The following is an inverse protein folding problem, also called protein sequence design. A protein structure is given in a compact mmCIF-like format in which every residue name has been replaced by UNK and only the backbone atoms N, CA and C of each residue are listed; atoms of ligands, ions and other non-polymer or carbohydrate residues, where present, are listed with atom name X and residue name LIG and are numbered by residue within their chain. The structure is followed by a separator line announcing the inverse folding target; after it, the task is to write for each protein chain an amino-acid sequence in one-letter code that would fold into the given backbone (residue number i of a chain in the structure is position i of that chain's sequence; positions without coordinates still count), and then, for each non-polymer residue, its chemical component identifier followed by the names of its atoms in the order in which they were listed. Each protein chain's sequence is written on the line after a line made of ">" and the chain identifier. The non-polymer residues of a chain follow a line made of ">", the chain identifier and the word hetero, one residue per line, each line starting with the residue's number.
data_IF_536714630022
#
_entry.id   IF_536714630022
#
_cell.length_a   1.000
_cell.length_b   1.000
_cell.length_c   1.000
_cell.angle_alpha   90.00
_cell.angle_beta   90.00
_cell.angle_gamma   90.00
#
_symmetry.space_group_name_H-M   'P 1'
#
loop_
_entity.id
_entity.type
_entity.pdbx_description
1 polymer ?
#
# COMPACT_ATOMS: atom_id res chain seq x y z
N UNK A 1 -10.67 -29.22 1.41
CA UNK A 1 -11.25 -27.61 1.26
C UNK A 1 -10.08 -26.64 0.68
N UNK A 2 -10.19 -26.04 -0.26
CA UNK A 2 -9.41 -25.31 -0.68
C UNK A 2 -9.60 -23.75 0.25
N UNK A 3 -8.77 -23.51 0.37
CA UNK A 3 -8.74 -21.99 1.54
C UNK A 3 -9.05 -21.04 0.54
N UNK A 4 -9.74 -20.37 0.78
CA UNK A 4 -10.41 -19.01 -0.35
C UNK A 4 -9.58 -17.44 0.07
N UNK A 5 -8.37 -17.37 -0.83
CA UNK A 5 -7.65 -16.62 -0.68
C UNK A 5 -8.00 -15.57 -0.94
N UNK A 6 -8.89 -15.23 -1.90
CA UNK A 6 -8.92 -14.23 -2.82
C UNK A 6 -10.26 -13.40 -1.91
N UNK A 7 -10.70 -11.32 -1.51
CA UNK A 7 -11.99 -11.64 -1.68
C UNK A 7 -12.40 -10.65 -2.76
N UNK A 8 -13.39 -10.16 -2.19
CA UNK A 8 -14.33 -9.37 -3.88
C UNK A 8 -13.48 -7.92 -4.16
N UNK A 9 -13.31 -7.47 -5.06
CA UNK A 9 -13.94 -7.89 -6.14
C UNK A 9 -13.84 -9.16 -6.39
N UNK A 10 -14.73 -9.94 -7.51
CA UNK A 10 -14.45 -11.19 -7.89
C UNK A 10 -14.94 -11.13 -9.13
N UNK A 11 -13.66 -11.61 -10.12
CA UNK A 11 -12.62 -12.28 -9.90
C UNK A 11 -12.01 -11.20 -10.64
N UNK A 12 -10.37 -11.00 -9.75
CA UNK A 12 -9.73 -10.33 -9.57
C UNK A 12 -8.70 -9.28 -10.52
N UNK A 13 -9.39 -9.75 -11.29
CA UNK A 13 -8.85 -9.29 -12.54
C UNK A 13 -8.63 -7.89 -13.24
N UNK A 14 -7.85 -6.66 -13.55
CA UNK A 14 -7.61 -5.68 -13.37
C UNK A 14 -8.09 -4.49 -12.55
N UNK A 15 -7.77 -5.24 -11.09
CA UNK A 15 -7.53 -4.88 -9.86
C UNK A 15 -6.47 -5.39 -9.51
N UNK A 16 -5.60 -4.59 -7.99
CA UNK A 16 -4.97 -5.19 -7.39
C UNK A 16 -5.99 -5.92 -5.95
N UNK A 17 -5.57 -7.43 -6.09
CA UNK A 17 -6.47 -8.35 -5.59
C UNK A 17 -6.41 -7.69 -4.19
N UNK A 18 -7.82 -8.00 -3.65
CA UNK A 18 -8.15 -7.95 -2.27
C UNK A 18 -8.20 -9.28 -1.77
N UNK A 19 -8.01 -9.46 -0.79
CA UNK A 19 -7.39 -11.05 -0.19
C UNK A 19 -8.17 -11.19 1.36
N UNK A 20 -8.54 -12.09 1.52
CA UNK A 20 -8.73 -12.82 2.97
C UNK A 20 -7.36 -12.62 4.16
N UNK A 21 -7.46 -11.67 5.07
CA UNK A 21 -6.78 -11.53 6.18
C UNK A 21 -6.29 -9.92 5.85
N UNK A 22 -6.93 -9.33 4.75
CA UNK A 22 -6.39 -7.91 4.73
C UNK A 22 -6.04 -7.18 6.39
N UNK A 23 -7.43 -6.95 7.06
CA UNK A 23 -7.41 -6.69 8.04
C UNK A 23 -6.27 -7.05 9.33
N UNK A 24 -5.89 -8.20 9.30
CA UNK A 24 -4.76 -9.19 10.04
C UNK A 24 -3.28 -8.57 9.74
N UNK A 25 -3.33 -8.43 8.19
CA UNK A 25 -2.40 -7.80 7.60
C UNK A 25 -1.46 -6.58 7.96
N UNK A 26 -2.95 -5.88 7.81
CA UNK A 26 -3.03 -3.91 8.13
C UNK A 26 -2.99 -3.87 9.47
N UNK A 27 -3.30 -4.64 10.45
CA UNK A 27 -3.03 -4.76 11.89
C UNK A 27 -1.12 -5.10 12.17
N UNK A 28 -0.98 -5.58 11.84
CA UNK A 28 0.16 -6.25 11.85
C UNK A 28 1.59 -5.30 11.19
N UNK A 29 1.01 -5.05 10.05
CA UNK A 29 1.88 -3.46 9.37
C UNK A 29 2.37 -2.68 10.16
N UNK A 30 0.76 -1.68 11.16
CA UNK A 30 0.97 -0.90 11.39
C UNK A 30 1.62 -0.82 12.95
N UNK A 31 1.57 -2.00 13.61
CA UNK A 31 2.29 -2.40 14.84
C UNK A 31 3.30 -2.26 14.88
N UNK A 32 4.31 -2.85 12.96
CA UNK A 32 5.90 -2.42 13.08
C UNK A 32 6.45 -1.58 13.90
N UNK A 33 7.29 -1.26 14.54
CA UNK A 33 8.08 -0.10 14.69
C UNK A 33 8.50 0.90 13.87
N UNK A 34 8.62 0.71 12.41
CA UNK A 34 9.44 1.39 11.47
C UNK A 34 7.84 2.01 11.13
N UNK A 35 6.85 1.53 11.13
CA UNK A 35 5.42 1.99 10.73
C UNK A 35 4.72 2.61 11.40
N UNK A 36 4.56 2.59 13.05
CA UNK A 36 4.39 2.94 13.97
C UNK A 36 5.14 4.59 14.22
N UNK A 37 6.04 4.69 13.99
CA UNK A 37 6.96 6.12 13.71
C UNK A 37 6.56 6.93 12.74
N UNK A 38 5.82 6.63 11.57
CA UNK A 38 5.05 7.40 10.93
C UNK A 38 3.46 7.93 11.01
N UNK A 39 3.89 9.41 11.34
CA UNK A 39 2.31 10.13 11.86
C UNK A 39 1.63 10.77 9.99
N UNK A 40 2.46 10.38 9.13
CA UNK A 40 1.93 10.89 7.64
C UNK A 40 2.01 10.13 6.68
N UNK A 41 0.93 9.50 6.32
CA UNK A 41 1.96 8.21 5.20
C UNK A 41 0.93 8.72 4.10
N UNK A 42 1.13 8.17 3.05
CA UNK A 42 0.37 7.77 1.67
C UNK A 42 -0.07 6.45 1.50
N UNK A 43 -1.41 6.21 1.20
CA UNK A 43 -2.10 5.40 1.23
C UNK A 43 -2.40 4.96 -0.10
N UNK A 44 -2.51 4.13 -0.44
CA UNK A 44 -3.08 3.31 -2.19
C UNK A 44 -4.89 3.63 -1.94
N UNK A 45 -5.13 3.80 -3.23
CA UNK A 45 -6.69 3.79 -3.21
C UNK A 45 -7.41 2.18 -3.02
N UNK A 46 -6.42 1.31 -3.38
CA UNK A 46 -7.05 -0.32 -3.45
C UNK A 46 -8.24 -0.52 -2.33
N UNK A 47 -8.90 -1.25 -2.65
CA UNK A 47 -9.68 -2.24 -1.80
C UNK A 47 -8.71 -2.54 -0.38
N UNK A 48 -7.72 -3.12 -1.09
CA UNK A 48 -6.90 -4.12 -0.42
C UNK A 48 -6.37 -3.26 1.19
N UNK A 49 -6.18 -2.30 1.05
CA UNK A 49 -5.91 -1.21 1.86
C UNK A 49 -6.89 -0.59 2.85
N UNK A 50 -8.18 -0.73 2.45
CA UNK A 50 -9.10 -0.65 3.35
C UNK A 50 -9.46 -0.16 4.48
N UNK A 51 -8.91 -1.59 5.01
CA UNK A 51 -8.41 -1.54 6.93
C UNK A 51 -7.83 -1.10 7.22
N UNK A 52 -6.07 -0.94 6.43
CA UNK A 52 -5.08 0.10 6.83
C UNK A 52 -5.39 1.21 6.92
N UNK A 53 -6.70 2.06 5.99
CA UNK A 53 -6.78 3.85 6.04
C UNK A 53 -7.50 3.25 7.47
N UNK A 54 -8.55 2.46 7.33
CA UNK A 54 -9.25 3.01 8.62
C UNK A 54 -8.67 2.71 9.96
N UNK A 55 -8.17 1.68 10.13
CA UNK A 55 -6.84 1.70 11.22
C UNK A 55 -6.01 2.73 11.66
N UNK A 56 -4.84 3.23 10.76
CA UNK A 56 -4.39 4.17 10.67
C UNK A 56 -5.35 5.50 10.77
N UNK A 57 -5.80 5.85 10.48
CA UNK A 57 -7.09 6.95 10.62
C UNK A 57 -7.26 6.97 12.41
N UNK A 58 -7.84 5.85 12.36
CA UNK A 58 -7.90 5.46 13.83
C UNK A 58 -7.42 5.95 15.09
N UNK A 59 -6.19 5.81 14.90
CA UNK A 59 -4.74 5.82 15.10
C UNK A 59 -4.50 7.71 15.38
N UNK A 60 -4.46 8.16 14.51
CA UNK A 60 -4.61 9.57 14.65
C UNK A 60 -3.59 9.98 13.44
N UNK A 61 -3.19 8.68 12.52
CA UNK A 61 -2.45 9.03 11.15
C UNK A 61 -2.78 9.75 10.77
N UNK A 62 -2.57 10.90 9.91
CA UNK A 62 -2.80 11.73 8.53
C UNK A 62 -2.54 10.66 7.67
N UNK A 63 -3.68 11.28 6.49
CA UNK A 63 -3.47 9.90 4.81
C UNK A 63 -3.36 11.04 4.32
N UNK A 64 -2.69 11.27 3.06
CA UNK A 64 -2.71 10.84 1.71
C UNK A 64 -2.84 10.31 0.72
N UNK A 65 -4.44 10.49 0.37
CA UNK A 65 -4.85 9.29 -0.57
C UNK A 65 -4.87 9.72 -2.14
N UNK A 66 -4.78 9.22 -3.02
CA UNK A 66 -4.59 9.49 -4.27
C UNK A 66 -5.89 9.78 -5.05
N UNK A 67 -5.96 10.95 -5.38
CA UNK A 67 -7.34 11.37 -6.58
C UNK A 67 -7.42 10.43 -7.62
N UNK A 68 -8.35 9.90 -7.68
CA UNK A 68 -8.60 8.79 -8.71
C UNK A 68 -8.90 9.55 -9.94
N UNK A 69 -9.63 10.69 -10.11
CA UNK A 69 -9.87 11.32 -11.45
C UNK A 69 -9.22 12.57 -11.46
N UNK A 70 -8.13 12.75 -10.97
CA UNK A 70 -7.34 14.20 -11.14
C UNK A 70 -5.71 13.26 -10.72
N UNK A 71 -5.21 12.89 -12.22
CA UNK A 71 -3.75 12.62 -11.42
C UNK A 71 -2.82 13.65 -11.29
N UNK A 72 -1.89 12.93 -10.27
CA UNK A 72 -1.11 13.94 -9.54
C UNK A 72 -1.49 14.53 -8.22
N UNK A 73 -3.37 14.16 -8.15
CA UNK A 73 -3.28 15.08 -7.31
C UNK A 73 -4.13 13.99 -5.44
N UNK A 74 -3.75 14.52 -4.58
CA UNK A 74 -4.34 13.73 -3.24
C UNK A 74 -5.22 14.24 -2.72
N UNK A 75 -6.13 13.88 -1.33
CA UNK A 75 -6.66 13.91 -0.66
C UNK A 75 -6.27 13.99 1.01
N UNK A 76 -5.67 14.83 1.57
CA UNK A 76 -5.23 15.20 3.09
C UNK A 76 -6.37 14.66 3.75
N UNK A 77 -6.31 13.63 4.22
CA UNK A 77 -7.98 13.14 5.30
C UNK A 77 -7.33 12.83 6.51
N UNK A 78 -7.58 13.06 7.77
CA UNK A 78 -7.41 12.78 9.31
C UNK A 78 -8.89 12.02 10.43
N UNK A 79 -9.74 12.22 9.34
CA UNK A 79 -11.14 12.03 9.55
C UNK A 79 -11.06 10.44 9.22
N UNK A 80 -11.45 9.25 10.15
CA UNK A 80 -11.95 8.19 9.99
C UNK A 80 -12.91 7.74 8.79
N UNK A 81 -13.71 8.72 8.64
CA UNK A 81 -15.09 8.99 7.37
C UNK A 81 -14.30 8.76 5.77
N UNK A 82 -13.08 8.98 5.94
CA UNK A 82 -12.11 9.32 4.25
C UNK A 82 -10.91 8.24 4.32
N UNK A 83 -11.52 6.86 5.06
CA UNK A 83 -10.76 5.68 4.80
C UNK A 83 -11.74 5.01 3.41
N UNK A 84 -13.25 5.81 3.54
CA UNK A 84 -13.61 5.56 2.30
C UNK A 84 -13.38 6.87 1.03
N UNK A 85 -13.67 5.79 0.87
CA UNK A 85 -12.79 6.71 -0.88
C UNK A 85 -13.76 8.06 -1.19
N UNK A 86 -15.28 7.14 -1.11
CA UNK A 86 -16.47 8.36 -1.69
C UNK A 86 -15.83 9.27 -0.50
N UNK A 87 -16.24 8.86 0.57
CA UNK A 87 -15.69 10.00 1.48
C UNK A 87 -14.41 10.85 1.31
N UNK A 88 -13.48 10.58 1.31
CA UNK A 88 -12.18 10.83 1.14
C UNK A 88 -12.65 12.04 0.51
N UNK A 89 -13.25 12.57 -1.05
CA UNK A 89 -13.33 13.61 -1.32
C UNK A 89 -14.56 15.00 -0.42
N UNK A 90 -15.29 14.15 0.28
CA UNK A 90 -15.86 15.18 1.03
C UNK A 90 -15.52 15.62 2.33
N UNK A 91 -14.73 14.94 3.04
CA UNK A 91 -13.85 15.55 4.16
C UNK A 91 -12.73 15.54 4.09
N UNK A 92 -12.04 15.19 3.05
CA UNK A 92 -10.59 15.52 2.72
C UNK A 92 -10.47 16.50 2.20
N UNK A 93 -9.14 17.32 2.14
CA UNK A 93 -8.51 18.46 1.76
C UNK A 93 -7.46 18.11 0.52
N UNK A 94 -7.86 18.83 -1.01
CA UNK A 94 -6.82 18.55 -1.98
C UNK A 94 -5.93 19.22 -1.98
N UNK A 95 -4.90 18.15 -1.99
CA UNK A 95 -3.31 18.40 -2.30
C UNK A 95 -2.40 18.12 -3.54
N UNK A 96 -1.80 19.00 -4.16
CA UNK A 96 -1.01 18.94 -5.30
C UNK A 96 0.11 17.98 -4.84
N UNK A 97 0.52 17.87 -3.43
CA UNK A 97 1.64 17.21 -2.95
C UNK A 97 1.18 16.49 -1.58
N UNK A 98 2.18 15.76 -1.24
CA UNK A 98 1.49 14.77 0.03
C UNK A 98 2.93 15.43 1.13
N UNK A 99 2.89 16.60 1.49
CA UNK A 99 4.01 17.13 2.29
C UNK A 99 3.28 16.61 3.52
N UNK A 100 4.77 16.54 4.08
CA UNK A 100 4.66 16.03 5.72
C UNK A 100 4.53 13.88 5.76
N UNK A 101 4.44 13.31 4.26
CA UNK A 101 4.48 12.20 4.44
C UNK A 101 5.68 11.48 3.95
N UNK A 102 5.98 10.48 5.12
CA UNK A 102 7.16 9.80 5.11
C UNK A 102 7.26 8.66 4.95
N UNK A 103 6.45 8.16 4.43
CA UNK A 103 6.61 6.65 4.01
C UNK A 103 5.12 6.80 3.09
N UNK A 104 5.29 5.23 2.20
CA UNK A 104 4.05 4.76 1.46
C UNK A 104 3.83 3.52 1.46
N UNK A 105 2.31 3.23 1.60
CA UNK A 105 1.62 2.10 1.69
C UNK A 105 0.88 1.83 0.00
N UNK A 106 1.08 0.57 -0.54
CA UNK A 106 0.04 0.48 -1.52
C UNK A 106 0.60 -1.18 -1.45
N UNK A 107 -0.98 -1.45 -2.30
CA UNK A 107 -0.95 -2.86 -2.65
C UNK A 107 -0.71 -3.36 -3.77
N UNK A 108 -0.06 -4.50 -3.91
CA UNK A 108 0.33 -5.49 -4.46
C UNK A 108 -0.08 -6.57 -5.31
N UNK A 109 0.07 -7.01 -6.55
CA UNK A 109 -0.32 -8.31 -7.46
C UNK A 109 0.67 -9.28 -6.79
N UNK A 110 1.31 -9.38 -6.72
CA UNK A 110 2.54 -9.98 -5.97
C UNK A 110 3.47 -9.42 -5.12
N UNK A 111 4.64 -10.01 -4.70
CA UNK A 111 5.85 -9.39 -3.94
C UNK A 111 6.91 -10.86 -3.85
N UNK A 112 8.05 -10.53 -3.86
CA UNK A 112 9.08 -11.56 -3.84
C UNK A 112 9.93 -11.33 -2.14
N UNK A 113 10.67 -12.08 -1.80
CA UNK A 113 11.08 -12.11 -0.19
C UNK A 113 12.16 -11.02 -0.09
N UNK A 114 12.59 -10.38 -1.16
CA UNK A 114 13.57 -9.29 -1.45
C UNK A 114 12.71 -8.27 -1.42
N UNK A 115 11.66 -7.85 -1.64
CA UNK A 115 10.81 -6.89 -1.81
C UNK A 115 10.74 -5.97 -2.76
N UNK A 116 10.86 -7.26 -4.03
CA UNK A 116 10.51 -7.00 -5.35
C UNK A 116 8.74 -6.60 -5.23
N UNK A 117 8.18 -5.79 -6.04
CA UNK A 117 7.02 -5.75 -6.28
C UNK A 117 6.38 -5.65 -7.33
N UNK A 118 5.60 -5.77 -7.54
CA UNK A 118 4.59 -6.17 -8.90
C UNK A 118 3.44 -5.48 -8.92
N UNK A 119 2.71 -4.24 -9.36
CA UNK A 119 2.05 -3.78 -9.60
C UNK A 119 0.97 -4.56 -10.76
N UNK A 120 -0.47 -3.65 -11.29
CA UNK A 120 -0.84 -3.66 -11.96
C UNK A 120 -0.34 -3.31 -13.31
N UNK A 121 0.88 -2.48 -12.95
CA UNK A 121 1.44 -2.01 -14.40
C UNK A 121 1.08 -0.18 -14.93
N UNK A 122 -0.31 0.34 -14.15
CA UNK A 122 -0.92 0.99 -14.36
C UNK A 122 -1.20 1.99 -13.58
N UNK A 123 -1.64 3.03 -13.36
CA UNK A 123 -2.05 4.01 -12.13
C UNK A 123 -1.03 4.68 -11.33
N UNK A 124 -1.33 4.80 -9.85
CA UNK A 124 -0.34 5.70 -9.28
C UNK A 124 0.90 5.00 -9.03
N UNK A 125 1.41 3.74 -9.12
CA UNK A 125 2.26 3.24 -8.30
C UNK A 125 3.62 3.25 -9.05
N UNK A 126 3.54 4.03 -11.13
CA UNK A 126 4.06 3.54 -11.43
C UNK A 126 5.35 4.70 -11.65
N UNK A 127 4.65 5.95 -11.70
CA UNK A 127 5.86 7.48 -11.87
C UNK A 127 5.34 8.03 -11.14
N UNK A 128 4.94 8.05 -9.80
CA UNK A 128 4.77 9.21 -8.94
C UNK A 128 5.68 8.80 -7.63
N UNK A 129 5.03 7.57 -7.07
CA UNK A 129 6.02 7.14 -5.59
C UNK A 129 7.65 7.05 -5.75
N UNK A 130 7.97 6.58 -6.73
CA UNK A 130 9.69 6.29 -6.61
C UNK A 130 9.82 7.75 -7.18
N UNK A 131 9.71 8.52 -7.43
CA UNK A 131 10.37 9.81 -7.85
C UNK A 131 10.14 10.81 -5.86
N UNK A 132 9.62 10.19 -5.26
CA UNK A 132 9.77 10.94 -3.89
C UNK A 132 10.67 10.34 -2.95
N UNK A 133 11.45 8.92 -3.30
CA UNK A 133 12.36 8.80 -2.48
C UNK A 133 11.51 8.19 -1.37
N UNK A 134 10.68 7.87 -0.92
CA UNK A 134 9.93 7.60 0.46
C UNK A 134 9.85 5.68 0.63
N UNK A 135 10.32 5.37 1.86
CA UNK A 135 10.25 3.78 1.77
C UNK A 135 8.83 3.43 1.62
N UNK A 136 8.41 2.64 1.05
CA UNK A 136 7.25 1.66 0.50
C UNK A 136 6.80 0.69 1.42
N UNK A 137 6.13 0.35 2.05
CA UNK A 137 5.22 -0.98 2.38
C UNK A 137 4.04 -1.53 1.35
N UNK A 138 3.48 -2.92 1.77
CA UNK A 138 2.92 -3.32 1.15
C UNK A 138 2.28 -4.03 2.40
N UNK A 139 0.73 -4.47 1.74
CA UNK A 139 0.03 -5.98 2.24
C UNK A 139 0.30 -6.75 1.48
N UNK A 140 0.24 -8.31 1.84
CA UNK A 140 -0.13 -9.51 0.97
C UNK A 140 -0.67 -10.01 1.27
N UNK A 141 -1.56 -11.18 0.85
CA UNK A 141 -1.81 -13.02 1.24
C UNK A 141 -0.64 -13.53 0.76
N UNK A 142 -0.26 -14.80 1.88
CA UNK A 142 1.22 -15.69 1.66
C UNK A 142 1.01 -16.13 0.12
N UNK A 143 -0.18 -16.56 -0.21
CA UNK A 143 -0.07 -16.97 -2.17
C UNK A 143 0.35 -15.87 -2.84
N UNK A 144 0.47 -14.45 -2.71
CA UNK A 144 0.86 -13.53 -3.26
C UNK A 144 2.73 -13.46 -3.36
N UNK A 145 3.28 -13.79 -2.31
CA UNK A 145 4.57 -14.26 -2.17
C UNK A 145 4.59 -15.06 -3.08
N UNK A 146 5.80 -14.62 -3.80
CA UNK A 146 6.59 -15.04 -5.06
C UNK A 146 7.81 -15.54 -5.26
N UNK A 147 8.67 -16.38 -5.68
CA UNK A 147 10.09 -16.73 -5.44
C UNK A 147 10.35 -18.14 -6.42
N UNK A 148 10.96 -17.72 -7.69
CA UNK A 148 11.39 -15.65 -8.18
C UNK A 148 9.67 -15.41 -8.89
N UNK A 149 10.14 -13.86 -8.86
CA UNK A 149 8.78 -13.06 -9.54
C UNK A 149 8.59 -13.83 -11.14
N UNK A 150 7.70 -13.94 -11.61
CA UNK A 150 7.36 -14.60 -12.95
C UNK A 150 7.66 -13.05 -14.06
N UNK A 151 7.93 -12.22 -13.57
CA UNK A 151 8.83 -10.89 -14.36
C UNK A 151 9.39 -9.64 -13.65
N UNK A 152 10.26 -8.95 -13.68
CA UNK A 152 11.00 -7.92 -12.91
C UNK A 152 9.88 -6.93 -12.50
N UNK A 153 10.60 -6.45 -11.08
CA UNK A 153 9.46 -5.74 -9.90
C UNK A 153 9.23 -4.40 -10.77
N UNK A 154 8.61 -3.69 -10.71
CA UNK A 154 8.56 -2.21 -10.82
C UNK A 154 8.76 -1.26 -9.44
N UNK A 155 8.66 -2.11 -8.68
CA UNK A 155 9.23 -1.13 -7.08
C UNK A 155 9.24 -2.39 -6.46
N UNK A 156 9.66 -1.39 -5.25
CA UNK A 156 10.64 -2.41 -4.09
C UNK A 156 9.89 -1.69 -2.66
N UNK A 157 9.87 -2.77 -2.00
CA UNK A 157 9.44 -2.73 -0.39
C UNK A 157 10.48 -2.98 0.57
N UNK A 158 10.16 -1.94 1.45
CA UNK A 158 10.82 -2.67 3.11
C UNK A 158 10.10 -3.69 3.66
N UNK A 159 8.70 -3.52 3.71
CA UNK A 159 8.22 -4.29 4.66
C UNK A 159 7.02 -4.73 3.83
N UNK A 160 6.62 -5.97 4.09
CA UNK A 160 5.01 -6.87 3.51
C UNK A 160 4.22 -7.43 5.27
N UNK A 161 3.45 -6.91 4.75
CA UNK A 161 2.53 -6.82 6.09
C UNK A 161 1.53 -8.29 5.35
N UNK A 162 1.50 -9.42 6.41
CA UNK A 162 0.81 -11.08 6.35
C UNK A 162 -0.25 -10.42 7.26
N UNK A 163 -1.05 -11.54 6.94
CA UNK A 163 -2.13 -11.65 8.10
C UNK A 163 -1.34 -12.49 9.88
N UNK A 164 -1.51 -11.75 10.53
CA UNK A 164 -0.75 -11.94 11.46
C UNK A 164 0.79 -11.99 11.88
N UNK A 165 1.28 -11.48 10.93
CA UNK A 165 3.01 -11.10 10.80
C UNK A 165 3.45 -9.82 9.69
N UNK A 166 4.45 -9.79 9.98
CA UNK A 166 5.39 -9.19 8.48
C UNK A 166 6.68 -9.11 8.40
N UNK A 167 6.90 -9.67 7.45
CA UNK A 167 8.08 -10.00 6.77
C UNK A 167 9.15 -8.30 6.16
N UNK A 168 10.13 -8.23 7.17
CA UNK A 168 11.43 -7.88 6.55
C UNK A 168 11.79 -7.63 5.05
N UNK A 169 12.08 -6.85 4.56
CA UNK A 169 12.45 -7.15 3.50
C UNK A 169 14.02 -6.43 3.38
N UNK A 170 15.47 -7.18 2.52
CA UNK A 170 16.72 -6.81 3.01
C UNK A 170 17.05 -5.30 2.13
N UNK A 171 17.31 -4.49 2.95
CA UNK A 171 17.75 -3.37 2.08
C UNK A 171 18.71 -3.37 1.16
N UNK A 172 18.73 -3.78 0.05
CA UNK A 172 19.89 -3.55 -0.76
C UNK A 172 20.69 -1.96 -0.76
N UNK A 173 21.87 -2.33 0.21
CA UNK A 173 22.54 -0.91 0.19
C UNK A 173 22.96 -0.38 -1.14
N UNK A 174 22.58 -1.12 -1.95
CA UNK A 174 22.93 -0.49 -3.55
C UNK A 174 21.54 0.17 -3.97
N UNK A 175 21.21 1.11 -3.84
CA UNK A 175 20.14 1.95 -4.38
C UNK A 175 20.80 2.64 -5.69
N UNK A 176 21.20 1.84 -6.52
CA UNK A 176 21.67 2.15 -7.92
C UNK A 176 20.09 2.24 -8.91
N UNK A 177 19.75 3.09 -8.78
CA UNK A 177 19.31 3.09 -9.96
C UNK A 177 19.59 2.40 -11.22
N UNK A 178 19.11 1.00 -11.27
CA UNK A 178 19.07 0.18 -12.75
C UNK A 178 18.30 1.37 -13.66
N UNK A 179 19.34 1.49 -14.81
CA UNK A 179 18.85 2.31 -15.95
C UNK A 179 17.16 1.99 -16.50
#
# INVERSE_FOLDING_TARGET
>A
MRERAAGYPLPPHGHHPNFVGAKEAAAALLAHPQVAAHRTLIVGADRALYPLRKLALAAGVVLYLPDQKREGWYFRVDDVAGANLKRSREVGEPKLRPEGATAAVLACVAVGPGGGRLSKGYGWGWNGLPALGLPTYTLAHRRMLLNPLPCPPDSWVRLIGLPGEVTECPTSETGSLAP
#
